data_IF_631474461808
#
_entry.id   IF_631474461808
#
_cell.length_a   1.000
_cell.length_b   1.000
_cell.length_c   1.000
_cell.angle_alpha   90.00
_cell.angle_beta   90.00
_cell.angle_gamma   90.00
#
_symmetry.space_group_name_H-M   'P 1'
#
loop_
_entity.id
_entity.type
_entity.pdbx_description
1 polymer ?
#
# COMPACT_ATOMS: atom_id res chain seq x y z
N UNK A 1 8.36 -80.11 48.60
CA UNK A 1 9.20 -79.21 47.46
C UNK A 1 7.43 -78.32 46.92
N UNK A 2 7.77 -77.13 47.54
CA UNK A 2 6.68 -75.95 47.49
C UNK A 2 6.57 -75.41 46.03
N UNK A 3 6.02 -75.36 45.06
CA UNK A 3 5.81 -74.33 43.90
C UNK A 3 5.44 -73.14 44.41
N UNK A 4 5.54 -71.84 43.80
CA UNK A 4 5.09 -70.57 44.42
C UNK A 4 4.83 -70.56 43.05
N UNK A 5 3.41 -70.22 42.82
CA UNK A 5 2.30 -69.24 41.60
C UNK A 5 3.00 -67.91 41.64
N UNK A 6 3.65 -67.39 41.03
CA UNK A 6 3.79 -65.87 40.75
C UNK A 6 2.47 -65.15 40.00
N UNK A 7 1.58 -64.40 40.87
CA UNK A 7 0.50 -63.65 40.10
C UNK A 7 0.91 -62.70 39.35
N UNK A 8 1.09 -62.55 38.32
CA UNK A 8 1.10 -61.07 37.35
C UNK A 8 0.20 -59.79 37.45
N UNK A 9 0.16 -59.10 38.10
CA UNK A 9 -1.43 -58.61 38.11
C UNK A 9 -0.81 -57.08 36.80
N UNK A 10 -2.00 -57.18 36.03
CA UNK A 10 -2.22 -56.22 34.48
C UNK A 10 -2.73 -55.22 35.12
N UNK A 11 -1.89 -53.65 35.40
CA UNK A 11 -2.61 -52.65 35.71
C UNK A 11 -2.72 -52.19 34.40
N UNK A 12 -4.31 -52.00 34.08
CA UNK A 12 -4.70 -51.21 32.71
C UNK A 12 -4.37 -49.98 32.91
N UNK A 13 -3.49 -48.87 32.49
CA UNK A 13 -3.01 -47.96 32.58
C UNK A 13 -4.52 -47.47 31.45
N UNK A 14 -5.25 -46.60 32.21
CA UNK A 14 -6.32 -45.69 31.60
C UNK A 14 -6.07 -44.55 31.12
N UNK A 15 -5.54 -44.14 29.68
CA UNK A 15 -4.96 -43.02 29.01
C UNK A 15 -6.58 -41.99 29.05
N UNK A 16 -6.73 -41.43 30.45
CA UNK A 16 -7.47 -40.16 30.01
C UNK A 16 -7.33 -39.08 28.85
N UNK A 17 -7.39 -39.12 28.01
CA UNK A 17 -7.51 -38.23 26.74
C UNK A 17 -8.06 -36.89 27.08
N UNK A 18 -7.61 -36.27 27.32
CA UNK A 18 -7.87 -34.91 27.42
C UNK A 18 -8.65 -33.98 26.95
N UNK A 19 -9.65 -34.53 26.93
CA UNK A 19 -11.16 -33.82 26.08
C UNK A 19 -11.20 -32.07 26.77
N UNK A 20 -9.97 -31.36 26.04
CA UNK A 20 -10.14 -29.83 26.50
C UNK A 20 -10.32 -28.97 24.93
N UNK A 21 -11.46 -29.32 24.29
CA UNK A 21 -12.37 -28.07 23.34
C UNK A 21 -12.71 -27.81 24.29
N UNK A 22 -12.51 -26.32 24.68
CA UNK A 22 -13.86 -25.51 25.09
C UNK A 22 -14.89 -25.59 24.08
N UNK A 23 -16.43 -26.02 24.24
CA UNK A 23 -17.61 -25.99 23.60
C UNK A 23 -17.41 -24.73 22.71
N UNK A 24 -17.62 -25.00 21.89
CA UNK A 24 -17.42 -23.51 20.83
C UNK A 24 -18.68 -22.02 21.50
N UNK A 25 -18.47 -21.38 21.94
CA UNK A 25 -18.69 -20.12 22.86
C UNK A 25 -20.31 -20.27 22.44
N UNK A 26 -21.29 -20.57 23.80
CA UNK A 26 -22.26 -20.86 23.73
C UNK A 26 -23.32 -20.02 23.25
N UNK A 27 -22.63 -18.33 23.72
CA UNK A 27 -23.10 -17.30 23.37
C UNK A 27 -22.60 -16.52 21.73
N UNK A 28 -21.21 -16.91 20.82
CA UNK A 28 -21.04 -16.80 19.47
C UNK A 28 -21.98 -17.78 18.76
N UNK A 29 -22.31 -18.98 19.26
CA UNK A 29 -23.23 -19.98 18.41
C UNK A 29 -25.03 -19.01 18.47
N UNK A 30 -25.47 -18.43 19.98
CA UNK A 30 -26.61 -17.81 19.96
C UNK A 30 -26.51 -16.64 18.76
N UNK A 31 -25.72 -15.89 19.29
CA UNK A 31 -25.41 -14.32 18.43
C UNK A 31 -25.28 -14.88 16.74
N UNK A 32 -24.68 -15.92 15.82
CA UNK A 32 -25.19 -16.38 14.58
C UNK A 32 -25.98 -16.86 14.36
N UNK A 33 -26.95 -17.23 14.86
CA UNK A 33 -28.64 -17.84 15.10
C UNK A 33 -29.42 -16.47 15.04
N UNK A 34 -29.36 -15.94 15.98
CA UNK A 34 -29.72 -14.39 15.80
C UNK A 34 -29.43 -13.87 14.57
N UNK A 35 -28.21 -13.57 14.18
CA UNK A 35 -27.98 -12.91 12.74
C UNK A 35 -28.87 -13.64 11.74
N UNK A 36 -28.56 -15.04 11.45
CA UNK A 36 -29.27 -15.61 10.34
C UNK A 36 -30.98 -15.23 10.27
N UNK A 37 -31.33 -15.53 12.10
CA UNK A 37 -32.84 -15.31 11.58
C UNK A 37 -33.10 -13.81 11.22
N UNK A 38 -32.57 -13.08 11.53
CA UNK A 38 -32.68 -11.59 11.13
C UNK A 38 -32.31 -11.42 9.49
N UNK A 39 -31.40 -11.92 9.58
CA UNK A 39 -31.04 -12.06 7.53
C UNK A 39 -32.53 -12.52 6.98
N UNK A 40 -33.15 -13.32 7.60
CA UNK A 40 -34.13 -14.32 6.71
C UNK A 40 -35.41 -13.10 6.87
N UNK A 41 -35.72 -12.67 8.07
CA UNK A 41 -36.56 -12.03 8.77
C UNK A 41 -36.61 -10.38 7.98
N UNK A 42 -37.02 -10.06 6.64
CA UNK A 42 -37.14 -8.67 5.69
C UNK A 42 -37.61 -7.66 6.89
N UNK A 43 -36.96 -6.53 7.31
CA UNK A 43 -37.62 -5.42 8.02
C UNK A 43 -37.09 -5.37 9.68
N UNK A 44 -36.52 -6.11 9.96
CA UNK A 44 -36.04 -6.07 11.68
C UNK A 44 -35.29 -4.85 11.38
N UNK A 45 -35.89 -3.52 12.38
CA UNK A 45 -35.12 -2.68 12.83
C UNK A 45 -34.03 -3.17 13.86
N UNK A 46 -32.80 -3.24 13.68
CA UNK A 46 -31.50 -3.83 14.04
C UNK A 46 -31.05 -2.49 15.53
N UNK A 47 -31.06 -1.47 14.56
CA UNK A 47 -30.39 -0.29 15.63
C UNK A 47 -31.43 -0.13 16.23
N UNK A 48 -32.93 0.27 16.38
CA UNK A 48 -33.87 0.25 17.30
C UNK A 48 -33.98 -0.25 18.66
N UNK A 49 -33.10 -1.86 18.59
CA UNK A 49 -33.18 -2.85 19.02
C UNK A 49 -31.76 -3.24 19.60
N UNK A 50 -31.48 -2.91 21.28
CA UNK A 50 -30.32 -2.77 21.38
C UNK A 50 -29.77 -3.87 21.97
N UNK A 51 -30.52 -5.42 22.17
CA UNK A 51 -29.85 -6.57 22.24
C UNK A 51 -29.79 -7.45 21.04
N UNK A 52 -30.77 -6.63 19.73
CA UNK A 52 -30.40 -7.34 18.42
C UNK A 52 -29.48 -6.91 18.17
N UNK A 53 -28.80 -5.84 18.27
CA UNK A 53 -27.99 -4.48 18.16
C UNK A 53 -26.69 -5.04 18.73
N UNK A 54 -26.46 -5.36 20.05
CA UNK A 54 -25.51 -6.04 21.17
C UNK A 54 -25.32 -7.39 19.91
N UNK A 55 -26.23 -8.13 19.75
CA UNK A 55 -25.86 -9.70 19.41
C UNK A 55 -25.07 -9.70 18.11
N UNK A 56 -25.48 -8.56 17.37
CA UNK A 56 -25.03 -8.69 15.64
C UNK A 56 -23.43 -8.11 15.93
N UNK A 57 -23.44 -6.97 17.03
CA UNK A 57 -21.71 -6.73 17.25
C UNK A 57 -20.76 -7.66 17.39
N UNK A 58 -21.57 -8.33 18.41
CA UNK A 58 -20.73 -9.87 19.01
C UNK A 58 -20.29 -10.90 17.66
N UNK A 59 -21.43 -10.75 17.05
CA UNK A 59 -21.31 -11.73 15.86
C UNK A 59 -19.99 -10.97 14.68
N UNK A 60 -20.17 -9.59 14.62
CA UNK A 60 -19.24 -9.20 13.88
C UNK A 60 -17.85 -9.29 14.09
N UNK A 61 -17.47 -9.36 15.53
CA UNK A 61 -16.49 -9.50 15.79
C UNK A 61 -15.75 -10.54 15.31
N UNK A 62 -16.19 -11.84 15.22
CA UNK A 62 -15.65 -13.37 15.11
C UNK A 62 -15.68 -13.48 13.09
N UNK A 63 -16.11 -12.31 12.43
CA UNK A 63 -16.43 -11.82 10.98
C UNK A 63 -15.07 -10.56 10.73
N UNK A 64 -14.21 -10.48 11.62
CA UNK A 64 -13.07 -9.17 11.25
C UNK A 64 -12.34 -9.62 10.09
N UNK A 65 -11.86 -9.17 9.38
CA UNK A 65 -10.89 -9.27 8.13
C UNK A 65 -11.79 -10.02 7.26
N UNK A 66 -13.16 -11.24 7.29
CA UNK A 66 -13.43 -11.27 6.09
C UNK A 66 -14.44 -10.54 5.49
N UNK A 67 -14.49 -11.22 4.45
CA UNK A 67 -15.66 -10.25 3.49
C UNK A 67 -17.04 -10.11 3.56
N UNK A 68 -17.24 -11.27 4.91
CA UNK A 68 -18.80 -11.57 5.00
C UNK A 68 -19.00 -9.84 6.09
N UNK A 69 -17.96 -9.66 7.01
CA UNK A 69 -17.83 -8.74 8.03
C UNK A 69 -18.44 -6.95 7.30
N UNK A 70 -18.30 -7.12 5.79
CA UNK A 70 -18.85 -5.60 5.31
C UNK A 70 -20.31 -6.29 4.59
N UNK A 71 -20.37 -7.15 3.82
CA UNK A 71 -21.90 -7.68 3.83
C UNK A 71 -22.83 -7.56 4.79
N UNK A 72 -22.22 -8.15 5.91
CA UNK A 72 -23.45 -8.05 7.44
C UNK A 72 -23.62 -6.90 7.33
N UNK A 73 -22.79 -5.73 7.55
CA UNK A 73 -22.85 -4.26 7.89
C UNK A 73 -23.56 -3.64 7.13
N UNK A 74 -23.67 -3.53 5.54
CA UNK A 74 -24.57 -3.39 4.26
C UNK A 74 -25.73 -3.68 4.48
N UNK A 75 -26.23 -5.13 4.71
CA UNK A 75 -27.43 -5.28 5.28
C UNK A 75 -28.37 -4.96 6.05
N UNK A 76 -27.62 -4.82 7.08
CA UNK A 76 -28.13 -4.97 8.46
C UNK A 76 -28.59 -3.05 8.63
N UNK A 77 -27.36 -2.71 7.99
CA UNK A 77 -27.29 -1.33 8.03
C UNK A 77 -26.92 -0.58 9.55
N UNK A 78 -25.77 -1.69 10.00
CA UNK A 78 -25.08 -1.26 11.60
C UNK A 78 -24.17 -0.51 11.55
N UNK A 79 -24.57 0.35 12.58
CA UNK A 79 -24.13 1.55 13.30
C UNK A 79 -22.93 1.11 14.71
N UNK A 80 -22.18 1.93 14.46
CA UNK A 80 -21.18 2.20 16.22
C UNK A 80 -19.56 0.90 15.72
N UNK A 81 -19.41 1.00 14.16
CA UNK A 81 -18.44 0.01 13.66
C UNK A 81 -17.68 0.70 12.34
N UNK A 82 -17.64 2.45 12.69
CA UNK A 82 -17.49 3.39 11.23
C UNK A 82 -15.53 3.12 11.94
N UNK A 83 -15.27 3.04 13.14
CA UNK A 83 -13.49 3.58 13.43
C UNK A 83 -13.08 2.02 12.58
N UNK A 84 -13.61 0.87 12.72
CA UNK A 84 -13.61 -0.96 12.22
C UNK A 84 -13.32 -0.73 10.95
N UNK A 85 -14.63 -0.15 9.58
CA UNK A 85 -14.38 0.07 8.47
C UNK A 85 -13.41 1.22 8.25
N UNK A 86 -13.31 2.15 8.94
CA UNK A 86 -12.31 3.03 8.54
C UNK A 86 -10.85 2.40 8.06
N UNK A 87 -10.49 1.45 9.36
CA UNK A 87 -9.39 0.81 9.28
C UNK A 87 -9.43 -0.20 8.37
N UNK A 88 -10.06 -0.60 7.64
CA UNK A 88 -10.21 -1.80 6.56
C UNK A 88 -10.03 -1.01 5.70
N UNK A 89 -10.71 -0.11 4.96
CA UNK A 89 -11.02 0.64 3.87
C UNK A 89 -9.38 1.08 3.93
N UNK A 90 -8.61 1.79 4.54
CA UNK A 90 -7.11 2.38 4.28
C UNK A 90 -6.18 1.06 4.08
N UNK A 91 -6.54 0.11 5.19
CA UNK A 91 -4.99 -0.71 5.12
C UNK A 91 -5.60 -1.92 4.13
N UNK A 92 -6.82 -2.14 3.78
CA UNK A 92 -6.74 -3.02 2.07
C UNK A 92 -7.36 -2.00 0.97
N UNK A 93 -7.11 -1.06 0.62
CA UNK A 93 -8.26 -0.41 -0.22
C UNK A 93 -8.39 -0.79 -1.82
N UNK A 94 -7.48 -1.84 -1.76
CA UNK A 94 -7.55 -2.54 -3.21
C UNK A 94 -8.52 -4.24 -3.19
N UNK A 95 -8.72 -4.36 -1.93
CA UNK A 95 -9.69 -5.30 -1.65
C UNK A 95 -11.12 -4.98 -2.13
N UNK A 96 -11.94 -5.90 -2.13
CA UNK A 96 -13.84 -5.76 -2.09
C UNK A 96 -14.07 -5.40 -0.99
N UNK A 97 -13.48 -6.09 -0.06
CA UNK A 97 -13.75 -5.78 1.53
C UNK A 97 -13.38 -3.90 2.15
N UNK A 98 -12.45 -3.84 1.34
CA UNK A 98 -11.79 -2.17 1.93
C UNK A 98 -12.51 -1.26 1.31
N UNK A 99 -13.05 -1.58 -0.28
CA UNK A 99 -14.03 -0.60 -1.19
C UNK A 99 -15.09 -0.62 -0.40
N UNK A 100 -16.07 -1.68 -0.42
CA UNK A 100 -17.18 -1.76 0.49
C UNK A 100 -17.12 -1.01 1.95
N UNK A 101 -16.28 -1.21 2.75
CA UNK A 101 -16.11 -0.62 4.01
C UNK A 101 -16.06 1.13 4.13
N UNK A 102 -15.47 1.58 2.58
CA UNK A 102 -15.27 2.91 2.29
C UNK A 102 -16.83 3.37 1.74
N UNK A 103 -17.50 2.54 0.96
CA UNK A 103 -18.75 2.98 0.50
C UNK A 103 -19.82 2.98 1.38
N UNK A 104 -20.02 2.22 2.97
CA UNK A 104 -20.59 2.29 3.40
C UNK A 104 -20.57 3.73 4.80
N UNK A 105 -18.90 4.06 4.90
CA UNK A 105 -18.59 5.31 5.42
C UNK A 105 -18.83 6.75 4.57
N UNK A 106 -18.73 6.68 3.05
CA UNK A 106 -19.69 7.56 2.78
C UNK A 106 -21.27 7.63 2.61
N UNK A 107 -21.83 6.53 2.59
CA UNK A 107 -23.64 6.46 2.80
C UNK A 107 -23.75 6.87 4.36
N UNK A 108 -23.05 6.74 5.12
CA UNK A 108 -22.85 6.99 6.60
C UNK A 108 -22.76 8.07 6.63
N UNK A 109 -22.06 9.11 6.05
CA UNK A 109 -22.24 10.25 6.19
C UNK A 109 -20.75 10.72 7.12
N UNK A 110 -19.81 9.79 7.16
CA UNK A 110 -18.67 9.79 7.51
C UNK A 110 -17.55 10.60 7.23
N UNK A 111 -18.16 11.65 5.94
CA UNK A 111 -17.06 12.26 5.65
C UNK A 111 -15.96 13.00 6.37
N UNK A 112 -16.67 13.33 7.23
CA UNK A 112 -15.58 14.49 8.79
C UNK A 112 -14.11 13.27 9.18
N UNK A 113 -15.01 11.82 9.17
CA UNK A 113 -13.68 11.15 9.74
C UNK A 113 -12.61 10.71 8.87
N UNK A 114 -13.14 10.56 7.53
CA UNK A 114 -12.59 10.36 6.13
C UNK A 114 -11.35 11.43 6.39
N UNK A 115 -11.61 12.99 6.09
CA UNK A 115 -10.87 14.51 5.82
C UNK A 115 -10.27 14.33 6.79
N UNK A 116 -10.35 13.54 8.35
CA UNK A 116 -9.25 13.97 9.75
C UNK A 116 -8.27 12.64 9.50
N UNK A 117 -8.12 11.71 8.33
CA UNK A 117 -7.37 10.91 8.10
C UNK A 117 -6.94 11.31 6.67
N UNK A 118 -7.37 11.73 6.18
CA UNK A 118 -6.30 12.30 4.73
C UNK A 118 -5.51 13.37 5.05
N UNK A 119 -6.06 14.72 5.87
CA UNK A 119 -5.24 15.97 7.03
C UNK A 119 -4.80 15.07 7.83
N UNK A 120 -4.37 14.04 8.42
CA UNK A 120 -3.77 13.79 9.25
C UNK A 120 -2.14 13.95 8.87
N UNK A 121 -1.37 13.42 10.24
CA UNK A 121 -0.13 13.57 10.03
C UNK A 121 0.39 12.01 9.28
N UNK A 122 -0.19 10.84 9.27
CA UNK A 122 0.74 9.81 8.73
C UNK A 122 -0.09 9.51 7.46
N UNK A 123 0.58 10.11 6.56
CA UNK A 123 1.08 10.29 5.23
C UNK A 123 0.74 9.04 4.20
N UNK A 124 0.72 7.74 5.09
CA UNK A 124 0.66 6.60 4.35
C UNK A 124 -0.83 6.10 4.47
N UNK A 125 -1.53 6.32 6.14
CA UNK A 125 -2.94 6.26 5.89
C UNK A 125 -4.06 7.21 5.05
N UNK A 126 -3.03 8.41 5.07
CA UNK A 126 -3.34 9.65 4.54
C UNK A 126 -3.86 8.83 2.54
N UNK A 127 -2.87 8.27 2.34
CA UNK A 127 -2.48 7.51 1.10
C UNK A 127 -3.47 6.68 0.68
N UNK A 128 -3.90 5.80 2.02
CA UNK A 128 -4.37 4.67 1.89
C UNK A 128 -6.23 4.90 1.84
N UNK A 129 -6.52 5.92 2.43
CA UNK A 129 -7.31 6.91 2.07
C UNK A 129 -8.18 6.93 1.14
N UNK A 130 -7.11 7.88 0.67
CA UNK A 130 -7.20 8.37 -1.11
C UNK A 130 -7.20 7.46 -2.30
N UNK A 131 -6.64 6.64 -1.55
CA UNK A 131 -6.58 5.34 -2.88
C UNK A 131 -8.04 4.52 -2.49
N UNK A 132 -8.44 4.48 -1.51
CA UNK A 132 -9.61 3.81 -1.54
C UNK A 132 -10.60 4.64 -2.07
N UNK A 133 -11.13 5.99 -2.08
CA UNK A 133 -12.04 6.46 -2.41
C UNK A 133 -12.31 6.69 -4.14
N UNK A 134 -10.68 6.62 -4.79
CA UNK A 134 -10.25 6.58 -5.91
C UNK A 134 -10.35 5.01 -6.99
N UNK A 135 -10.67 3.77 -5.80
CA UNK A 135 -11.65 2.70 -6.14
C UNK A 135 -13.23 2.95 -6.04
N UNK A 136 -13.33 3.28 -5.35
CA UNK A 136 -15.30 4.16 -5.19
C UNK A 136 -15.48 4.42 -6.12
N UNK A 137 -14.76 5.30 -6.43
CA UNK A 137 -14.87 6.34 -8.00
C UNK A 137 -16.58 7.22 -7.68
N UNK A 138 -17.32 7.44 -6.74
CA UNK A 138 -18.16 7.93 -6.81
C UNK A 138 -18.05 9.10 -6.77
N UNK A 139 -18.67 10.28 -7.12
CA UNK A 139 -19.18 11.61 -7.44
C UNK A 139 -19.02 12.45 -6.00
N UNK A 140 -19.46 11.76 -4.83
CA UNK A 140 -18.82 12.28 -3.04
C UNK A 140 -17.69 12.07 -2.61
N UNK A 141 -17.21 10.74 -3.16
CA UNK A 141 -15.46 10.37 -3.29
C UNK A 141 -14.87 11.45 -3.95
N UNK A 142 -15.05 11.62 -5.39
CA UNK A 142 -14.02 12.39 -6.12
C UNK A 142 -14.44 13.72 -5.13
N UNK A 143 -15.36 14.18 -5.05
CA UNK A 143 -15.18 15.76 -4.38
C UNK A 143 -14.39 15.70 -3.18
N UNK A 144 -14.03 14.42 -2.37
CA UNK A 144 -13.01 14.48 -1.55
C UNK A 144 -11.58 14.69 -1.69
N UNK A 145 -11.46 13.95 -2.89
CA UNK A 145 -9.82 13.71 -2.73
C UNK A 145 -9.63 14.45 -4.66
N UNK A 146 -10.40 14.96 -5.62
CA UNK A 146 -10.13 16.24 -6.46
C UNK A 146 -8.90 17.50 -5.70
N UNK A 147 -9.49 18.50 -4.61
CA UNK A 147 -9.00 19.38 -4.07
C UNK A 147 -7.20 19.20 -4.10
N UNK A 148 -7.04 17.68 -3.44
CA UNK A 148 -5.66 17.22 -2.90
C UNK A 148 -4.94 16.99 -3.82
N UNK A 149 -5.40 17.36 -5.46
CA UNK A 149 -4.27 17.33 -6.17
C UNK A 149 -3.48 18.43 -6.71
N UNK A 150 -3.82 19.65 -6.33
CA UNK A 150 -3.40 21.09 -6.36
C UNK A 150 -2.73 21.88 -5.14
N UNK A 151 -3.15 21.22 -3.93
CA UNK A 151 -2.95 21.54 -2.64
C UNK A 151 -1.77 21.50 -2.12
N UNK A 152 -0.65 22.41 -2.37
CA UNK A 152 0.41 21.99 -1.77
C UNK A 152 0.99 22.15 -0.72
N UNK A 153 -0.27 21.76 0.43
CA UNK A 153 -0.38 21.85 1.43
C UNK A 153 -0.30 20.54 2.17
N UNK A 154 -0.80 19.77 1.12
CA UNK A 154 -0.27 18.37 1.51
C UNK A 154 0.81 17.73 0.91
N UNK A 155 1.04 16.81 1.25
CA UNK A 155 2.59 16.04 1.09
C UNK A 155 2.23 15.86 -0.44
N UNK A 156 3.34 15.34 -1.05
CA UNK A 156 3.81 14.86 -2.35
C UNK A 156 3.46 13.62 -2.60
N UNK A 157 3.36 12.73 -1.09
CA UNK A 157 2.55 11.22 -1.14
C UNK A 157 1.25 11.33 -1.30
N UNK A 158 0.82 12.56 -0.68
CA UNK A 158 -0.81 12.09 -0.51
C UNK A 158 -1.48 12.88 -1.84
N UNK A 159 -0.53 13.63 -3.01
CA UNK A 159 -1.14 14.39 -3.85
C UNK A 159 -0.83 13.54 -4.81
N UNK A 160 0.14 13.30 -5.09
CA UNK A 160 0.11 11.51 -6.29
C UNK A 160 -0.91 10.82 -5.97
N UNK A 161 -0.87 10.08 -4.72
CA UNK A 161 -2.12 9.18 -4.26
C UNK A 161 -3.37 9.80 -5.04
N UNK A 162 -3.97 11.26 -4.68
CA UNK A 162 -4.77 11.94 -5.42
C UNK A 162 -4.69 11.74 -6.56
N UNK A 163 -4.09 12.20 -7.55
CA UNK A 163 -3.79 12.05 -9.17
C UNK A 163 -4.33 10.56 -9.62
N UNK A 164 -3.33 9.92 -8.75
CA UNK A 164 -3.71 8.57 -9.17
C UNK A 164 -5.27 7.92 -8.94
N UNK A 165 -5.79 8.09 -7.91
CA UNK A 165 -7.41 7.82 -7.65
C UNK A 165 -8.06 8.56 -8.54
N UNK A 166 -7.99 9.95 -8.52
CA UNK A 166 -8.74 10.27 -9.76
C UNK A 166 -8.64 10.13 -11.09
N UNK A 167 -7.40 9.84 -11.36
CA UNK A 167 -7.28 9.83 -12.66
C UNK A 167 -7.65 8.12 -13.42
N UNK A 168 -8.30 7.42 -12.62
CA UNK A 168 -9.10 6.20 -12.62
C UNK A 168 -10.40 6.01 -13.34
N UNK A 169 -10.98 7.04 -13.19
CA UNK A 169 -12.33 7.26 -14.47
C UNK A 169 -12.11 8.71 -15.41
N UNK A 170 -12.99 8.73 -16.40
CA UNK A 170 -13.33 9.35 -17.18
C UNK A 170 -13.30 11.10 -16.73
N UNK A 171 -14.49 10.95 -15.39
CA UNK A 171 -14.58 12.12 -14.95
C UNK A 171 -13.28 13.07 -14.38
N UNK A 172 -12.69 11.98 -13.76
CA UNK A 172 -11.52 12.46 -13.11
C UNK A 172 -10.08 12.96 -13.81
N UNK A 173 -10.26 12.10 -14.74
CA UNK A 173 -9.14 12.52 -16.18
C UNK A 173 -9.53 13.74 -17.29
N UNK A 174 -10.75 14.30 -16.85
CA UNK A 174 -11.17 15.06 -17.57
C UNK A 174 -10.72 15.93 -16.54
N UNK A 175 -10.83 16.07 -15.08
CA UNK A 175 -10.38 17.14 -14.37
C UNK A 175 -8.83 17.52 -14.44
N UNK A 176 -8.32 15.91 -14.94
CA UNK A 176 -7.04 16.31 -14.41
C UNK A 176 -6.19 17.33 -15.85
N UNK A 177 -6.67 16.63 -16.80
CA UNK A 177 -6.93 17.20 -18.35
C UNK A 177 -6.75 18.87 -18.17
N UNK A 178 -8.20 19.02 -17.84
CA UNK A 178 -8.20 20.91 -17.16
C UNK A 178 -7.32 21.35 -16.48
N UNK A 179 -6.43 20.47 -15.24
CA UNK A 179 -5.33 21.35 -14.50
C UNK A 179 -4.26 20.90 -15.16
N UNK A 180 -4.08 20.23 -16.17
CA UNK A 180 -2.87 20.38 -17.00
C UNK A 180 -2.87 21.38 -17.66
N UNK A 181 -3.98 21.71 -18.66
CA UNK A 181 -4.46 22.47 -19.45
C UNK A 181 -3.82 23.98 -19.05
N UNK A 182 -4.57 24.19 -17.63
CA UNK A 182 -4.22 25.71 -17.43
C UNK A 182 -2.97 25.86 -16.38
N UNK A 183 -2.20 24.90 -16.47
CA UNK A 183 -0.96 25.48 -16.15
C UNK A 183 -0.92 24.83 -14.62
N UNK A 184 -1.83 24.45 -13.70
CA UNK A 184 -2.52 24.50 -12.44
C UNK A 184 -1.90 23.64 -11.42
N UNK A 185 -1.08 22.40 -12.86
CA UNK A 185 -0.84 21.17 -12.05
C UNK A 185 0.45 21.02 -11.66
N UNK A 186 1.09 20.64 -10.40
CA UNK A 186 2.51 20.52 -9.93
C UNK A 186 3.01 19.92 -10.53
N UNK A 187 4.63 20.45 -10.75
CA UNK A 187 5.35 19.48 -11.61
C UNK A 187 5.89 17.97 -11.03
N UNK A 188 5.90 17.90 -9.85
CA UNK A 188 6.10 16.50 -9.37
C UNK A 188 5.05 15.56 -9.51
N UNK A 189 3.99 16.00 -9.91
CA UNK A 189 2.55 14.94 -10.16
C UNK A 189 3.05 14.73 -11.71
N UNK A 190 3.71 15.01 -12.52
CA UNK A 190 3.71 14.99 -13.98
C UNK A 190 3.51 13.35 -14.67
N UNK A 191 4.50 12.32 -14.08
CA UNK A 191 4.73 11.31 -14.26
C UNK A 191 2.85 10.63 -13.74
N UNK A 192 2.90 10.97 -12.54
CA UNK A 192 1.23 9.92 -12.21
C UNK A 192 -0.09 10.61 -12.87
N UNK A 193 -0.09 12.02 -13.66
CA UNK A 193 -0.99 12.32 -14.26
C UNK A 193 -1.00 11.79 -16.20
N UNK A 194 0.67 11.54 -16.37
CA UNK A 194 0.99 11.58 -17.71
C UNK A 194 0.36 9.78 -17.72
N UNK A 195 0.89 9.35 -16.70
CA UNK A 195 0.53 7.92 -16.71
C UNK A 195 -1.25 7.72 -16.56
N UNK A 196 -2.15 8.48 -16.25
CA UNK A 196 -3.77 7.97 -15.80
C UNK A 196 -3.89 8.63 -17.20
N UNK A 197 -3.65 10.23 -18.18
CA UNK A 197 -4.27 10.29 -18.92
C UNK A 197 -4.10 9.28 -20.18
N UNK A 198 -2.87 9.48 -20.48
CA UNK A 198 -2.52 8.18 -21.67
C UNK A 198 -2.92 6.53 -21.39
N UNK A 199 -3.04 6.04 -20.18
CA UNK A 199 -3.92 5.10 -20.19
C UNK A 199 -5.49 5.20 -20.30
N UNK A 200 -6.24 6.72 -20.80
CA UNK A 200 -7.21 6.49 -20.77
C UNK A 200 -8.49 5.85 -22.01
N UNK A 201 -9.07 5.68 -21.89
CA UNK A 201 -9.96 4.71 -22.92
C UNK A 201 -10.17 5.67 -24.10
N UNK A 202 -10.84 7.27 -23.18
CA UNK A 202 -10.90 7.75 -24.18
C UNK A 202 -9.71 8.93 -25.69
N UNK A 203 -9.60 8.20 -26.78
CA UNK A 203 -8.90 9.10 -27.59
C UNK A 203 -8.55 10.16 -27.23
N UNK A 204 -9.29 11.33 -27.22
CA UNK A 204 -9.52 12.88 -27.24
C UNK A 204 -8.54 13.54 -25.35
N UNK A 205 -8.89 12.79 -25.21
CA UNK A 205 -8.26 12.98 -23.39
C UNK A 205 -6.61 12.22 -24.16
N UNK A 206 -6.47 11.35 -24.24
CA UNK A 206 -4.75 10.82 -24.67
C UNK A 206 -4.08 12.09 -25.86
N UNK A 207 -5.37 12.52 -27.11
CA UNK A 207 -4.12 13.48 -27.49
C UNK A 207 -4.28 14.82 -27.18
N UNK A 208 -4.90 15.14 -26.50
CA UNK A 208 -4.97 16.89 -25.37
C UNK A 208 -3.64 16.10 -24.71
N UNK A 209 -3.75 15.07 -23.97
CA UNK A 209 -2.63 15.17 -22.62
C UNK A 209 -1.14 15.34 -23.30
N UNK A 210 -1.17 14.39 -24.91
CA UNK A 210 0.23 14.77 -25.32
C UNK A 210 0.85 16.19 -25.88
N UNK A 211 -0.31 17.20 -26.05
CA UNK A 211 0.26 18.42 -26.15
C UNK A 211 1.20 19.19 -24.55
N UNK A 212 0.67 18.46 -23.69
CA UNK A 212 1.63 18.96 -22.38
C UNK A 212 2.30 18.04 -21.33
N UNK A 213 2.24 16.95 -21.85
CA UNK A 213 2.49 15.87 -20.48
C UNK A 213 3.43 15.20 -22.20
N UNK A 214 4.59 14.05 -21.82
CA UNK A 214 5.45 13.09 -21.76
C UNK A 214 5.55 11.88 -21.05
N UNK A 215 5.45 11.03 -21.37
CA UNK A 215 6.02 9.57 -20.44
C UNK A 215 7.51 10.01 -20.50
N UNK A 216 8.10 9.19 -19.10
CA UNK A 216 9.68 8.80 -19.44
C UNK A 216 10.16 7.84 -20.37
N UNK A 217 11.28 8.43 -20.97
CA UNK A 217 11.86 7.65 -22.23
C UNK A 217 12.95 6.55 -21.66
N UNK A 218 12.73 5.12 -22.42
CA UNK A 218 13.80 4.14 -22.40
C UNK A 218 15.11 4.58 -22.94
N UNK A 219 16.12 3.80 -22.85
CA UNK A 219 17.31 4.17 -23.04
C UNK A 219 17.72 4.83 -24.84
N UNK A 220 16.49 4.13 -25.55
CA UNK A 220 16.64 4.72 -27.21
C UNK A 220 15.82 6.06 -26.93
N UNK A 221 15.59 6.74 -26.00
CA UNK A 221 14.86 8.21 -26.11
C UNK A 221 13.75 8.10 -26.24
N UNK A 222 12.91 6.55 -26.69
CA UNK A 222 11.39 6.42 -27.18
C UNK A 222 10.54 6.16 -25.62
N UNK A 223 9.66 7.43 -25.42
CA UNK A 223 8.65 7.21 -24.53
C UNK A 223 8.33 5.67 -24.38
N UNK A 224 8.29 5.54 -22.91
CA UNK A 224 7.90 3.82 -22.16
C UNK A 224 6.00 4.37 -22.93
N UNK A 225 5.46 3.20 -22.77
CA UNK A 225 4.25 3.00 -22.72
C UNK A 225 3.62 3.32 -21.16
N UNK A 226 2.27 3.54 -21.32
CA UNK A 226 1.67 3.73 -20.05
C UNK A 226 1.86 2.80 -19.46
N UNK A 227 2.01 2.43 -17.89
CA UNK A 227 2.26 1.40 -17.17
C UNK A 227 1.66 0.28 -17.04
N UNK A 228 -0.30 1.03 -17.64
CA UNK A 228 -1.20 -0.28 -17.80
C UNK A 228 -0.72 -1.63 -18.73
N UNK A 229 0.14 -0.58 -19.93
CA UNK A 229 0.28 -1.28 -20.81
C UNK A 229 1.48 -1.46 -20.90
N UNK A 230 2.00 -1.52 -19.73
CA UNK A 230 3.72 -2.39 -19.72
C UNK A 230 3.15 -3.52 -18.17
N UNK A 231 2.50 -3.73 -17.62
CA UNK A 231 1.82 -4.59 -16.75
C UNK A 231 1.57 -5.82 -17.32
N UNK A 232 0.62 -5.60 -18.72
CA UNK A 232 0.17 -6.85 -19.55
C UNK A 232 1.20 -7.33 -20.25
N UNK A 233 2.24 -6.68 -20.08
CA UNK A 233 3.67 -7.30 -21.05
C UNK A 233 4.23 -8.65 -20.07
N UNK A 234 4.53 -9.59 -20.53
CA UNK A 234 5.11 -10.52 -20.10
C UNK A 234 6.81 -10.32 -20.54
N UNK A 235 7.70 -10.68 -19.17
CA UNK A 235 9.00 -10.99 -19.44
C UNK A 235 9.55 -12.08 -19.44
N UNK A 236 11.09 -12.03 -19.23
CA UNK A 236 11.98 -13.15 -19.05
C UNK A 236 12.89 -12.81 -18.06
N UNK A 237 12.39 -13.61 -16.57
CA UNK A 237 12.70 -13.35 -15.19
C UNK A 237 14.40 -13.63 -15.42
N UNK A 238 14.67 -14.74 -15.93
CA UNK A 238 16.25 -15.00 -16.17
C UNK A 238 16.73 -13.39 -16.49
N UNK A 239 16.82 -13.14 -17.67
CA UNK A 239 17.27 -12.29 -18.28
C UNK A 239 16.67 -10.80 -17.25
N UNK A 240 16.17 -11.08 -16.32
CA UNK A 240 15.92 -9.33 -15.49
C UNK A 240 16.69 -10.02 -14.49
N UNK A 241 16.89 -10.94 -14.38
CA UNK A 241 17.96 -11.39 -13.06
C UNK A 241 19.49 -10.65 -13.37
N UNK A 242 20.03 -10.71 -14.54
CA UNK A 242 21.27 -10.54 -15.42
C UNK A 242 20.90 -8.92 -15.61
N UNK A 243 19.91 -8.75 -15.95
CA UNK A 243 19.71 -6.79 -15.66
C UNK A 243 19.88 -6.28 -14.67
N UNK A 244 18.99 -6.83 -13.65
CA UNK A 244 18.99 -6.80 -12.11
C UNK A 244 20.34 -6.13 -11.51
N UNK A 245 21.44 -7.29 -11.91
CA UNK A 245 22.68 -7.14 -11.35
C UNK A 245 23.33 -6.34 -12.59
N UNK A 246 23.54 -5.99 -13.68
CA UNK A 246 23.68 -5.08 -14.67
C UNK A 246 23.81 -3.97 -15.25
N UNK A 247 22.88 -4.38 -16.24
CA UNK A 247 22.88 -2.84 -16.64
C UNK A 247 22.03 -1.98 -15.85
N UNK A 248 20.51 -2.65 -15.29
CA UNK A 248 20.17 -2.15 -14.11
C UNK A 248 20.35 -1.59 -12.86
N UNK A 249 21.64 -2.19 -12.63
CA UNK A 249 22.15 -1.54 -11.47
C UNK A 249 21.74 -1.63 -10.28
N UNK A 250 20.16 -2.59 -10.00
CA UNK A 250 19.42 -2.81 -9.13
C UNK A 250 20.40 -2.70 -7.59
N UNK A 251 21.25 -4.28 -7.73
CA UNK A 251 21.86 -4.50 -6.55
C UNK A 251 22.80 -3.57 -5.88
N UNK A 252 23.25 -2.51 -6.78
CA UNK A 252 24.27 -1.32 -5.92
C UNK A 252 23.38 -0.89 -4.90
N UNK A 253 22.22 -0.76 -4.71
CA UNK A 253 21.42 -0.36 -3.62
C UNK A 253 20.61 -1.13 -3.06
N UNK A 254 19.88 -2.25 -3.41
CA UNK A 254 19.04 -3.35 -3.04
C UNK A 254 19.95 -4.60 -2.96
N UNK A 255 19.42 -4.91 -1.77
CA UNK A 255 19.94 -6.49 -1.36
C UNK A 255 18.55 -7.51 -1.47
N UNK A 256 19.06 -8.70 -2.27
CA UNK A 256 18.24 -9.67 -2.64
C UNK A 256 18.96 -11.12 -1.97
N UNK A 257 18.23 -11.70 -1.19
CA UNK A 257 18.75 -12.79 -0.74
C UNK A 257 19.64 -13.01 0.17
N UNK A 258 20.27 -11.84 0.48
CA UNK A 258 22.03 -11.89 1.16
C UNK A 258 22.63 -10.90 -0.10
N UNK A 259 22.44 -11.05 -1.23
CA UNK A 259 23.39 -10.21 -2.13
C UNK A 259 23.37 -8.45 -2.88
N UNK A 260 24.00 -7.81 -2.54
CA UNK A 260 23.79 -6.69 -2.84
C UNK A 260 24.26 -5.44 -1.85
N UNK A 261 23.78 -4.48 -1.77
CA UNK A 261 24.04 -3.44 -0.89
C UNK A 261 22.15 -2.72 -0.14
N UNK A 262 22.67 -2.50 1.14
CA UNK A 262 21.68 -2.16 1.82
C UNK A 262 21.21 -0.50 2.00
N UNK A 263 21.42 0.21 0.62
CA UNK A 263 20.97 1.74 0.41
C UNK A 263 19.39 1.69 0.29
N UNK A 264 18.83 0.80 -0.05
CA UNK A 264 17.04 0.50 -0.32
C UNK A 264 16.84 -0.33 0.50
N UNK A 265 15.40 -0.78 0.37
CA UNK A 265 15.07 -1.72 0.79
C UNK A 265 15.03 -3.17 0.24
N UNK A 266 15.30 -4.16 1.16
CA UNK A 266 15.25 -5.53 1.18
C UNK A 266 14.37 -6.32 0.13
N UNK A 267 14.81 -6.45 -1.21
CA UNK A 267 13.65 -6.85 -2.12
C UNK A 267 13.19 -8.51 -2.10
N UNK A 268 14.47 -9.31 -1.43
CA UNK A 268 14.09 -10.44 -1.14
C UNK A 268 12.68 -11.45 -1.18
N UNK A 269 11.45 -10.72 -0.73
CA UNK A 269 9.91 -10.77 -0.47
C UNK A 269 9.10 -9.71 -1.29
N UNK A 270 9.70 -9.02 -1.96
CA UNK A 270 9.07 -7.88 -2.52
C UNK A 270 8.11 -8.46 -3.81
N UNK A 271 7.82 -9.13 -4.23
CA UNK A 271 6.69 -9.99 -4.72
C UNK A 271 5.45 -10.21 -4.28
N UNK A 272 5.94 -10.57 -2.66
CA UNK A 272 4.58 -11.02 -2.08
C UNK A 272 4.06 -9.74 -1.31
N UNK A 273 4.70 -8.43 -1.65
CA UNK A 273 4.31 -7.16 -1.05
C UNK A 273 3.55 -6.16 -2.00
N UNK A 274 4.29 -6.04 -3.20
CA UNK A 274 3.64 -4.88 -4.28
C UNK A 274 3.37 -5.82 -5.58
N UNK A 275 2.25 -5.03 -5.77
CA UNK A 275 2.01 -5.70 -7.38
C UNK A 275 3.20 -5.20 -8.49
N UNK A 276 2.62 -5.93 -9.98
CA UNK A 276 3.74 -5.56 -10.62
C UNK A 276 3.49 -4.15 -11.38
N UNK A 277 2.00 -3.71 -11.29
CA UNK A 277 1.75 -2.06 -11.26
C UNK A 277 2.87 -1.43 -10.25
N UNK A 278 2.79 -1.65 -8.99
CA UNK A 278 4.01 -0.64 -8.06
C UNK A 278 5.16 -0.68 -8.46
N UNK A 279 5.21 -2.10 -8.93
CA UNK A 279 6.83 -2.23 -9.03
C UNK A 279 7.12 -1.43 -10.02
N UNK A 280 6.59 -0.89 -11.47
CA UNK A 280 6.90 -0.05 -12.48
C UNK A 280 6.88 0.94 -11.45
N UNK A 281 5.84 1.54 -11.17
CA UNK A 281 5.71 3.20 -10.04
C UNK A 281 7.03 3.30 -9.58
N UNK A 282 6.94 2.41 -9.13
CA UNK A 282 8.61 2.56 -7.97
C UNK A 282 9.89 2.92 -8.81
N UNK A 283 9.98 2.41 -9.95
CA UNK A 283 11.26 2.40 -10.67
C UNK A 283 11.25 3.93 -11.79
N UNK A 284 9.85 4.17 -11.76
CA UNK A 284 9.50 5.10 -12.85
C UNK A 284 9.13 6.60 -11.87
N UNK A 285 9.15 6.06 -10.61
CA UNK A 285 8.46 7.70 -9.43
C UNK A 285 8.96 7.54 -8.68
N UNK A 286 10.37 6.85 -8.14
CA UNK A 286 10.93 6.27 -7.22
C UNK A 286 10.50 7.61 -5.58
N UNK A 287 10.09 8.67 -5.84
CA UNK A 287 9.59 9.39 -5.24
C UNK A 287 8.14 9.93 -4.81
N UNK A 288 7.18 9.04 -5.67
CA UNK A 288 6.16 8.67 -5.14
C UNK A 288 5.64 8.11 -4.31
N UNK A 289 6.27 7.38 -3.63
CA UNK A 289 6.37 6.32 -2.35
C UNK A 289 7.38 5.91 -2.05
N UNK A 290 8.05 6.59 -0.55
CA UNK A 290 9.61 5.98 -0.21
C UNK A 290 8.98 5.47 1.13
N UNK A 291 9.50 4.10 1.12
CA UNK A 291 9.87 3.14 1.77
C UNK A 291 9.88 3.63 3.50
N UNK A 292 9.36 3.64 4.19
CA UNK A 292 9.64 3.70 6.13
C UNK A 292 11.21 3.39 6.15
N UNK A 293 11.88 4.14 6.85
CA UNK A 293 13.12 4.51 7.41
C UNK A 293 14.39 4.19 5.65
N UNK A 294 13.92 5.05 4.86
CA UNK A 294 14.25 4.88 3.83
C UNK A 294 14.39 6.32 2.73
N UNK A 295 13.64 6.92 3.92
CA UNK A 295 13.47 8.64 3.48
C UNK A 295 14.98 9.18 3.53
N UNK A 296 15.49 9.86 2.51
CA UNK A 296 16.84 10.60 2.53
C UNK A 296 16.81 11.93 3.55
N UNK A 297 18.04 11.94 4.03
CA UNK A 297 17.92 13.85 5.01
C UNK A 297 19.22 13.96 4.87
N UNK A 298 19.06 15.25 4.36
CA UNK A 298 20.27 16.28 4.68
C UNK A 298 20.85 16.65 5.57
N UNK A 299 21.79 16.75 6.14
CA UNK A 299 22.79 17.14 6.92
C UNK A 299 23.25 18.40 6.75
N UNK A 300 23.10 19.53 7.28
CA UNK A 300 24.08 20.51 7.52
C UNK A 300 24.85 20.78 8.41
N UNK A 301 26.25 20.80 7.87
CA UNK A 301 27.11 20.92 8.91
C UNK A 301 27.66 22.24 9.16
N UNK A 302 27.89 22.61 10.58
CA UNK A 302 28.60 23.85 10.80
C UNK A 302 29.95 24.38 9.69
N UNK A 303 30.74 23.04 9.02
CA UNK A 303 31.65 23.54 8.47
C UNK A 303 30.97 24.23 6.82
N UNK A 304 29.54 24.50 6.71
CA UNK A 304 28.98 24.72 5.65
C UNK A 304 28.79 23.56 4.61
N UNK A 305 29.33 22.69 5.04
CA UNK A 305 28.96 21.05 3.84
C UNK A 305 27.30 20.50 4.41
N UNK A 306 27.26 20.62 3.07
CA UNK A 306 26.09 19.91 2.69
C UNK A 306 25.72 17.97 2.78
N UNK A 307 25.43 17.13 3.66
CA UNK A 307 25.86 15.58 3.63
C UNK A 307 24.45 15.15 3.31
N UNK A 308 24.07 13.97 2.57
CA UNK A 308 23.16 13.60 1.94
C UNK A 308 23.05 11.89 2.29
N UNK A 309 21.81 11.62 2.81
CA UNK A 309 22.22 9.51 3.12
C UNK A 309 20.82 9.82 3.85
N UNK A 310 20.15 8.34 4.14
CA UNK A 310 19.56 7.85 5.18
C UNK A 310 20.19 7.46 6.07
N UNK A 311 19.05 7.74 7.36
CA UNK A 311 19.52 7.62 8.25
C UNK A 311 19.62 5.96 8.68
N UNK A 312 20.83 5.67 9.22
CA UNK A 312 20.57 4.03 9.68
C UNK A 312 20.53 4.11 11.30
N UNK A 313 21.31 4.85 11.88
CA UNK A 313 21.15 5.15 13.42
C UNK A 313 21.00 6.84 14.11
N UNK A 314 20.62 7.00 14.89
CA UNK A 314 20.64 8.28 15.57
C UNK A 314 19.76 8.06 16.97
N UNK A 315 21.03 9.27 17.32
CA UNK A 315 20.79 9.48 19.06
C UNK A 315 20.91 10.67 19.28
N UNK A 316 20.54 11.49 20.72
CA UNK A 316 20.52 12.73 21.03
C UNK A 316 22.18 13.51 20.76
N UNK A 317 23.44 12.32 20.64
CA UNK A 317 24.17 12.84 20.64
C UNK A 317 25.04 12.66 19.24
N UNK A 318 24.30 11.40 18.36
CA UNK A 318 24.85 11.64 17.21
C UNK A 318 24.24 10.88 16.35
N UNK A 319 24.45 10.94 14.77
CA UNK A 319 23.88 10.94 13.20
C UNK A 319 24.51 9.90 12.52
N UNK A 320 24.22 9.06 12.14
CA UNK A 320 25.13 7.76 10.95
C UNK A 320 23.95 8.23 9.89
N UNK A 321 24.62 8.52 9.04
CA UNK A 321 23.87 8.42 7.57
C UNK A 321 24.56 7.51 6.34
N UNK A 322 23.91 6.90 6.04
CA UNK A 322 24.57 5.92 4.47
C UNK A 322 23.85 6.97 3.59
N UNK A 323 25.01 7.05 2.62
CA UNK A 323 25.32 7.68 1.52
C UNK A 323 24.91 6.55 0.46
N UNK A 324 24.53 7.28 -1.02
CA UNK A 324 24.08 6.38 -2.19
C UNK A 324 25.10 5.32 -2.50
N UNK A 325 26.50 5.51 -2.19
CA UNK A 325 27.30 4.17 -2.61
C UNK A 325 27.98 3.05 -1.36
N UNK A 326 26.67 3.25 -0.24
CA UNK A 326 26.73 2.37 0.86
C UNK A 326 27.60 2.65 1.71
N UNK A 327 28.10 3.38 2.08
CA UNK A 327 29.00 4.40 2.52
C UNK A 327 28.39 4.86 4.17
N UNK A 328 28.34 4.23 5.49
CA UNK A 328 28.31 4.69 6.43
C UNK A 328 28.90 5.93 6.85
N UNK A 329 29.04 7.16 7.58
CA UNK A 329 29.69 8.07 8.28
C UNK A 329 28.66 8.82 9.41
N UNK A 330 29.55 8.96 10.80
CA UNK A 330 28.63 9.32 11.35
C UNK A 330 29.27 10.43 11.86
N UNK A 331 28.27 11.56 12.39
CA UNK A 331 28.34 12.96 12.56
C UNK A 331 27.61 13.10 13.83
N UNK A 332 28.21 14.06 14.55
CA UNK A 332 28.12 14.54 16.00
C UNK A 332 27.31 15.27 15.86
N UNK A 333 25.96 15.65 16.41
CA UNK A 333 24.55 16.40 16.33
C UNK A 333 25.27 17.68 16.92
N UNK A 334 26.24 18.09 17.52
CA UNK A 334 27.08 19.05 17.94
C UNK A 334 27.89 19.70 16.69
N UNK A 335 28.38 19.32 15.60
CA UNK A 335 28.81 19.20 14.18
C UNK A 335 27.49 19.69 13.10
N UNK A 336 26.12 19.28 13.56
CA UNK A 336 24.99 19.15 12.37
C UNK A 336 24.13 20.69 13.01
N UNK A 337 23.96 21.96 11.73
CA UNK A 337 23.35 22.79 12.25
C UNK A 337 21.97 22.70 11.94
N UNK A 338 21.38 22.03 10.88
CA UNK A 338 19.88 21.51 10.43
C UNK A 338 20.19 19.75 9.45
N UNK A 339 18.93 19.37 10.01
CA UNK A 339 18.48 17.79 9.22
C UNK A 339 17.21 17.77 9.23
N UNK A 340 17.35 18.01 7.73
CA UNK A 340 16.00 18.16 6.75
C UNK A 340 15.89 16.78 6.24
N UNK A 341 14.48 16.44 6.30
CA UNK A 341 14.06 15.31 5.55
C UNK A 341 13.32 15.85 3.72
N UNK A 342 13.99 14.99 3.23
CA UNK A 342 13.87 15.38 1.68
C UNK A 342 12.81 15.01 1.46
N UNK A 343 12.65 15.12 0.87
CA UNK A 343 10.95 14.58 -0.17
C UNK A 343 11.23 13.83 -1.40
N UNK A 344 12.62 13.66 -1.81
CA UNK A 344 12.76 13.00 -2.82
C UNK A 344 13.65 11.95 -2.60
N UNK A 345 13.55 11.01 -3.30
CA UNK A 345 14.25 9.47 -3.15
C UNK A 345 15.67 9.54 -3.53
N UNK A 346 16.32 8.66 -2.72
CA UNK A 346 17.76 8.64 -2.67
C UNK A 346 17.82 7.97 -4.27
N UNK A 347 16.54 6.77 -4.83
CA UNK A 347 16.91 5.89 -5.64
C UNK A 347 16.53 7.11 -6.89
N UNK A 348 17.69 6.74 -7.82
CA UNK A 348 17.97 7.69 -8.68
C UNK A 348 16.20 7.41 -9.71
N UNK A 349 15.42 8.92 -10.10
CA UNK A 349 14.45 9.09 -10.90
C UNK A 349 14.84 8.20 -12.44
N UNK A 350 16.06 8.53 -12.67
CA UNK A 350 16.41 8.11 -14.01
C UNK A 350 16.71 6.61 -14.90
N UNK A 351 16.33 5.65 -14.06
CA UNK A 351 17.09 4.41 -13.91
C UNK A 351 16.31 3.66 -15.42
N UNK A 352 15.46 3.97 -16.25
CA UNK A 352 14.94 3.41 -17.33
C UNK A 352 15.47 4.03 -18.60
N UNK A 353 16.07 5.12 -18.16
CA UNK A 353 16.84 5.66 -19.32
C UNK A 353 18.42 5.02 -19.93
N UNK A 354 18.61 3.97 -18.83
CA UNK A 354 19.97 2.84 -18.94
C UNK A 354 19.09 1.25 -19.64
N UNK A 355 18.32 1.22 -19.79
CA UNK A 355 17.13 0.24 -20.11
C UNK A 355 16.33 0.62 -21.45
N UNK A 356 16.40 -0.44 -22.49
CA UNK A 356 15.23 -0.41 -23.47
C UNK A 356 13.88 -0.84 -22.61
N UNK A 357 12.82 -0.62 -23.25
CA UNK A 357 11.74 -0.89 -22.44
C UNK A 357 11.01 -2.67 -22.17
N UNK A 358 11.66 -3.34 -23.06
CA UNK A 358 11.89 -4.41 -22.55
C UNK A 358 12.56 -5.07 -21.73
N UNK A 359 13.88 -4.72 -21.44
CA UNK A 359 15.07 -4.67 -20.45
C UNK A 359 14.15 -4.33 -18.85
N UNK A 360 13.35 -3.09 -18.89
CA UNK A 360 12.54 -2.89 -17.94
C UNK A 360 11.47 -3.66 -17.63
N UNK A 361 10.86 -4.57 -18.74
CA UNK A 361 9.51 -5.46 -18.45
C UNK A 361 10.43 -6.35 -17.64
N UNK A 362 11.62 -7.13 -18.75
CA UNK A 362 12.31 -8.31 -17.61
C UNK A 362 12.95 -8.31 -16.31
N UNK A 363 13.07 -7.18 -15.91
CA UNK A 363 13.69 -6.64 -14.52
C UNK A 363 12.63 -6.90 -13.95
N UNK A 364 10.83 -5.92 -14.16
CA UNK A 364 9.98 -6.79 -12.99
C UNK A 364 9.70 -7.52 -13.31
N UNK A 365 9.77 -8.23 -14.35
CA UNK A 365 8.86 -9.98 -14.17
C UNK A 365 10.22 -10.80 -13.28
N UNK A 366 11.61 -10.49 -12.81
CA UNK A 366 12.39 -11.12 -12.31
C UNK A 366 11.65 -10.77 -10.67
N UNK A 367 12.00 -9.05 -10.76
CA UNK A 367 11.28 -8.98 -9.32
C UNK A 367 9.79 -9.15 -8.89
N UNK A 368 9.13 -10.16 -9.56
CA UNK A 368 8.12 -10.49 -9.46
C UNK A 368 7.80 -11.93 -8.50
N UNK A 369 9.36 -12.56 -9.06
CA UNK A 369 9.44 -13.63 -8.47
C UNK A 369 9.97 -13.96 -6.98
N UNK A 370 10.00 -12.44 -6.22
CA UNK A 370 10.71 -12.24 -5.31
C UNK A 370 10.12 -12.71 -4.29
N UNK A 371 9.27 -13.88 -4.01
CA UNK A 371 8.36 -14.16 -3.19
C UNK A 371 8.69 -14.80 -1.55
N UNK A 372 7.94 -14.91 -0.37
CA UNK A 372 8.13 -15.05 0.61
C UNK A 372 8.32 -16.87 0.61
N UNK A 373 8.75 -17.14 0.89
CA UNK A 373 8.68 -18.88 1.83
C UNK A 373 7.70 -19.56 1.62
N UNK A 374 6.81 -19.80 0.68
CA UNK A 374 5.52 -20.60 1.12
C UNK A 374 4.37 -19.78 0.30
N UNK A 375 4.82 -18.73 -0.21
CA UNK A 375 4.04 -17.91 -1.80
C UNK A 375 3.72 -18.33 -2.62
N UNK A 376 4.69 -19.45 -3.19
CA UNK A 376 4.91 -20.48 -4.25
C UNK A 376 4.29 -20.99 -5.20
#
# INVERSE_FOLDING_TARGET
>A
MIKRIFFTAFVASVMTIPVNADPPDAQAAKDATIVQTILRLKGIDVEGTPKLKAAVLRHLKTLEGKPEYVVLIKSLKVRGVEAELLRLAIHQPDSTAGVGAAEILLEYKEDKRINDVIHGKDEDLAAGAVAVLGRVGSSQALQLIKPLVTDLRNSRIVRTAAARAVGRNLIGQRFLLERVAAGELPQDLNFAVANALFSSPDKEIRLQAAKYLKLPAAAEGVPLPPVAELVKQTGSASRGQQLFKTTATCIKCHKVRGEGKEVGPDLSEIGSKLSKEAMFVSILDPSAGISHNYESYSAILESGNVVTGIIVSRTDEQVTLRNAEAIDKTYQMSEVEELIKNTVSIMPADLQKTMSARDLVDVVEYITTLKKVGDR
#
